data_IF_513181602287
#
_entry.id   IF_513181602287
#
_cell.length_a   1.000
_cell.length_b   1.000
_cell.length_c   1.000
_cell.angle_alpha   90.00
_cell.angle_beta   90.00
_cell.angle_gamma   90.00
#
_symmetry.space_group_name_H-M   'P 1'
#
loop_
_entity.id
_entity.type
_entity.pdbx_description
1 polymer ?
#
# COMPACT_ATOMS: atom_id res chain seq x y z
N UNK A 1 20.52 -15.23 -43.63
CA UNK A 1 21.43 -15.38 -42.38
C UNK A 1 21.92 -14.52 -41.66
N UNK A 2 22.39 -13.48 -41.89
CA UNK A 2 22.70 -12.20 -41.16
C UNK A 2 21.21 -11.30 -41.36
N UNK A 3 20.41 -11.22 -41.32
CA UNK A 3 19.35 -10.42 -41.41
C UNK A 3 18.24 -11.23 -40.17
N UNK A 4 18.25 -12.51 -39.91
CA UNK A 4 17.81 -12.71 -38.78
C UNK A 4 18.65 -12.18 -37.55
N UNK A 5 20.02 -12.48 -37.75
CA UNK A 5 20.55 -12.24 -36.45
C UNK A 5 20.43 -10.52 -35.88
N UNK A 6 20.15 -9.62 -36.76
CA UNK A 6 19.52 -8.08 -36.75
C UNK A 6 18.61 -8.14 -36.07
N UNK A 7 17.49 -8.78 -36.29
CA UNK A 7 16.10 -8.90 -36.11
C UNK A 7 15.84 -9.48 -34.38
N UNK A 8 16.87 -10.37 -34.14
CA UNK A 8 17.38 -10.95 -32.63
C UNK A 8 17.50 -10.09 -31.41
N UNK A 9 18.07 -9.04 -32.26
CA UNK A 9 18.44 -8.17 -31.36
C UNK A 9 17.50 -6.89 -30.86
N UNK A 10 16.65 -6.85 -31.11
CA UNK A 10 15.14 -6.06 -30.47
C UNK A 10 14.19 -6.67 -30.21
N UNK A 11 14.36 -7.66 -29.21
CA UNK A 11 14.01 -8.33 -28.64
C UNK A 11 14.17 -8.71 -26.78
N UNK A 12 15.05 -8.19 -26.41
CA UNK A 12 15.83 -7.91 -25.10
C UNK A 12 15.96 -6.32 -24.72
N UNK A 13 14.50 -5.72 -24.95
CA UNK A 13 14.26 -4.57 -23.95
C UNK A 13 14.30 -5.13 -22.29
N UNK A 14 15.93 -4.99 -21.74
CA UNK A 14 15.53 -4.75 -20.46
C UNK A 14 14.57 -3.54 -19.78
N UNK A 15 13.65 -4.30 -19.03
CA UNK A 15 12.68 -3.04 -18.35
C UNK A 15 13.69 -3.02 -16.96
N UNK A 16 14.41 -1.43 -16.93
CA UNK A 16 15.47 -1.17 -16.19
C UNK A 16 14.51 -0.57 -14.79
N UNK A 17 14.10 -1.48 -13.54
CA UNK A 17 13.21 -0.74 -12.86
C UNK A 17 14.76 0.16 -11.56
N UNK A 18 14.87 1.92 -12.01
CA UNK A 18 15.55 2.42 -11.49
C UNK A 18 15.31 2.91 -10.41
N UNK A 19 15.51 3.13 -8.88
CA UNK A 19 14.98 3.84 -7.89
C UNK A 19 15.78 5.12 -7.82
N UNK A 20 14.93 5.92 -7.78
CA UNK A 20 15.44 7.51 -8.07
C UNK A 20 15.74 7.84 -6.37
N UNK A 21 14.58 7.18 -5.45
CA UNK A 21 14.42 7.68 -4.36
C UNK A 21 13.92 7.05 -3.45
N UNK A 22 14.48 7.50 -2.01
CA UNK A 22 13.48 6.29 -0.84
C UNK A 22 13.93 6.82 0.45
N UNK A 23 12.15 7.10 1.19
CA UNK A 23 12.30 7.35 2.68
C UNK A 23 11.69 5.77 3.27
N UNK A 24 11.83 5.95 4.83
CA UNK A 24 11.03 4.97 5.31
C UNK A 24 11.09 5.41 6.72
N UNK A 25 9.62 5.93 7.09
CA UNK A 25 9.07 6.31 8.24
C UNK A 25 8.73 5.04 9.03
N UNK A 26 9.41 5.21 10.12
CA UNK A 26 8.86 4.28 11.42
C UNK A 26 8.59 4.66 12.68
N UNK A 27 7.70 3.89 13.19
CA UNK A 27 7.55 3.64 14.86
C UNK A 27 7.51 2.79 15.83
N UNK A 28 8.14 2.40 16.19
CA UNK A 28 8.82 1.49 17.42
C UNK A 28 7.37 1.24 18.41
N UNK A 29 6.63 0.55 18.39
CA UNK A 29 5.20 0.49 19.39
C UNK A 29 4.02 1.57 19.05
N UNK A 30 3.36 1.33 17.61
CA UNK A 30 2.82 2.24 17.50
C UNK A 30 1.05 2.53 18.14
N UNK A 31 1.52 1.44 18.82
CA UNK A 31 0.10 1.15 19.65
C UNK A 31 -1.44 1.79 19.56
N UNK A 32 -1.73 1.57 18.28
CA UNK A 32 -2.92 2.12 17.88
C UNK A 32 -4.32 1.18 18.44
N UNK A 33 -5.54 1.52 19.14
CA UNK A 33 -6.83 0.76 19.22
C UNK A 33 -7.90 1.84 17.89
N UNK A 34 -7.59 2.61 17.00
CA UNK A 34 -8.33 3.66 16.48
C UNK A 34 -9.16 2.41 15.23
N UNK A 35 -10.16 2.65 15.11
CA UNK A 35 -11.51 1.71 14.24
C UNK A 35 -11.44 2.71 13.22
N UNK A 36 -10.60 4.34 12.91
CA UNK A 36 -10.58 5.10 11.81
C UNK A 36 -9.68 5.77 12.00
N UNK A 37 -9.32 6.37 10.80
CA UNK A 37 -8.41 7.68 10.25
C UNK A 37 -7.07 7.33 10.24
N UNK A 38 -5.77 8.01 10.23
CA UNK A 38 -4.65 7.85 9.81
C UNK A 38 -3.79 7.31 11.47
N UNK A 39 -3.00 6.11 10.98
CA UNK A 39 -2.44 5.46 11.85
C UNK A 39 -1.05 6.17 12.06
N UNK A 40 -0.54 6.18 10.47
CA UNK A 40 0.98 6.46 10.52
C UNK A 40 1.32 7.40 9.02
N UNK A 41 1.95 8.93 9.49
CA UNK A 41 1.93 9.21 7.97
C UNK A 41 3.23 8.85 7.73
N UNK A 42 3.98 9.75 6.27
CA UNK A 42 5.26 9.81 6.24
C UNK A 42 5.13 10.68 5.03
N UNK A 43 5.10 11.88 5.00
CA UNK A 43 6.11 12.93 4.27
C UNK A 43 7.33 12.39 3.47
N UNK A 44 7.01 12.04 1.90
CA UNK A 44 8.03 12.10 0.95
C UNK A 44 8.20 13.28 -0.24
N UNK A 45 9.39 13.44 -0.72
CA UNK A 45 9.43 14.18 -1.73
C UNK A 45 9.53 13.50 -3.22
N UNK A 46 8.50 13.92 -3.95
CA UNK A 46 8.92 13.05 -4.77
C UNK A 46 9.15 14.06 -6.08
N UNK A 47 10.37 13.38 -6.98
CA UNK A 47 11.20 14.42 -7.31
C UNK A 47 10.70 14.72 -9.07
N UNK A 48 9.79 13.61 -9.51
CA UNK A 48 9.51 13.51 -11.24
C UNK A 48 8.07 13.16 -11.46
N UNK A 49 7.20 13.98 -12.30
CA UNK A 49 5.95 13.57 -12.55
C UNK A 49 5.83 11.98 -13.64
N UNK A 50 6.46 11.77 -14.33
CA UNK A 50 6.71 10.68 -15.08
C UNK A 50 7.23 9.17 -14.28
N UNK A 51 7.55 9.40 -13.00
CA UNK A 51 7.21 8.37 -12.01
C UNK A 51 6.47 7.53 -11.54
N UNK A 52 6.74 6.78 -10.83
CA UNK A 52 5.76 5.74 -9.93
C UNK A 52 6.32 5.89 -8.73
N UNK A 53 5.29 6.00 -7.49
CA UNK A 53 5.60 5.88 -6.32
C UNK A 53 5.39 4.22 -5.68
N UNK A 54 6.11 3.10 -5.34
CA UNK A 54 6.04 2.01 -4.58
C UNK A 54 5.92 2.07 -3.00
N UNK A 55 5.00 2.07 -2.63
CA UNK A 55 4.58 2.58 -1.04
C UNK A 55 4.33 1.04 -0.47
N UNK A 56 4.48 1.04 0.58
CA UNK A 56 5.20 -0.65 1.24
C UNK A 56 4.00 -0.24 2.94
N UNK A 57 3.47 -0.74 3.69
CA UNK A 57 3.34 -0.73 5.25
C UNK A 57 3.95 -1.87 5.45
N UNK A 58 4.73 -2.24 6.83
CA UNK A 58 4.71 -3.06 7.65
C UNK A 58 4.83 -3.07 8.77
N UNK A 59 3.99 -3.59 9.60
CA UNK A 59 3.49 -3.94 10.87
C UNK A 59 2.39 -4.71 11.05
N UNK A 60 2.31 -5.22 12.58
CA UNK A 60 0.93 -5.81 12.94
C UNK A 60 -0.54 -5.60 12.74
N UNK A 61 -1.27 -5.76 12.51
CA UNK A 61 -2.24 -5.57 12.13
C UNK A 61 -3.04 -6.66 12.79
N UNK A 62 -4.88 -6.25 13.95
CA UNK A 62 -5.28 -7.13 14.13
C UNK A 62 -7.09 -6.40 14.26
N UNK A 63 -7.86 -7.91 14.00
CA UNK A 63 -8.84 -7.15 13.73
C UNK A 63 -9.83 -7.98 15.11
N UNK A 64 -10.69 -7.79 16.25
CA UNK A 64 -11.48 -8.04 17.07
C UNK A 64 -12.87 -8.19 16.59
N UNK A 65 -13.61 -9.20 16.42
CA UNK A 65 -15.08 -9.28 16.23
C UNK A 65 -16.20 -9.19 17.35
N UNK A 66 -16.64 -7.77 17.27
CA UNK A 66 -17.48 -7.25 18.16
C UNK A 66 -19.09 -7.97 18.19
N UNK A 67 -19.30 -9.36 17.96
CA UNK A 67 -20.57 -9.94 18.32
C UNK A 67 -21.72 -10.11 16.98
N UNK A 68 -21.23 -10.14 16.26
CA UNK A 68 -22.89 -9.98 15.23
C UNK A 68 -22.20 -11.18 14.60
N UNK A 69 -23.72 -11.87 13.96
CA UNK A 69 -24.60 -12.64 13.63
C UNK A 69 -22.94 -13.46 12.73
N UNK A 70 -22.42 -13.07 11.49
CA UNK A 70 -22.19 -13.10 10.35
C UNK A 70 -20.51 -12.99 10.67
N UNK A 71 -19.88 -12.32 11.41
CA UNK A 71 -18.36 -11.62 11.29
C UNK A 71 -18.27 -10.34 11.17
N UNK A 72 -16.93 -9.68 11.89
CA UNK A 72 -16.64 -8.59 11.59
C UNK A 72 -15.50 -8.04 10.36
N UNK A 73 -15.39 -6.86 9.92
CA UNK A 73 -14.53 -6.89 9.13
C UNK A 73 -13.78 -5.09 9.74
N UNK A 74 -12.71 -5.48 8.52
CA UNK A 74 -11.63 -3.95 8.94
C UNK A 74 -10.92 -3.50 7.81
N UNK A 75 -10.90 -2.13 7.24
CA UNK A 75 -10.02 -1.63 6.01
C UNK A 75 -8.66 -0.91 6.22
N UNK A 76 -7.46 -1.70 6.19
CA UNK A 76 -6.65 -1.04 5.79
C UNK A 76 -5.98 -0.37 4.34
N UNK A 77 -5.49 1.20 4.94
CA UNK A 77 -5.57 1.80 3.42
C UNK A 77 -4.70 2.77 3.41
N UNK A 78 -3.72 2.66 1.92
CA UNK A 78 -2.78 4.07 1.81
C UNK A 78 -3.88 5.29 1.02
N UNK A 79 -3.00 6.72 1.80
CA UNK A 79 -3.75 7.99 0.88
C UNK A 79 -2.47 8.23 0.44
N UNK A 80 -2.38 9.07 -0.24
CA UNK A 80 -1.27 10.30 -0.85
C UNK A 80 -2.07 11.54 -1.03
N UNK A 81 -1.62 12.20 -0.43
CA UNK A 81 -2.17 13.97 -0.14
C UNK A 81 -3.57 13.85 0.22
N UNK A 82 -4.18 12.73 1.32
CA UNK A 82 -5.59 12.52 1.48
C UNK A 82 -6.29 11.69 0.84
N UNK A 83 -5.96 11.19 -0.76
CA UNK A 83 -6.58 10.45 -1.55
C UNK A 83 -6.33 9.46 -1.63
N UNK A 84 -7.07 8.24 -2.00
CA UNK A 84 -6.64 6.65 -2.37
C UNK A 84 -6.18 6.86 -3.55
N UNK A 85 -5.20 5.87 -4.05
CA UNK A 85 -4.14 5.60 -5.38
C UNK A 85 -5.37 5.41 -6.14
N UNK A 86 -5.48 5.97 -7.39
CA UNK A 86 -6.53 5.29 -8.72
C UNK A 86 -5.83 4.78 -9.69
N UNK A 87 -4.57 4.38 -9.88
CA UNK A 87 -4.00 4.25 -11.10
C UNK A 87 -2.87 3.25 -10.59
N UNK A 88 -2.85 1.62 -10.84
CA UNK A 88 -3.91 1.12 -11.52
C UNK A 88 -4.92 0.83 -10.27
N UNK A 89 -4.96 0.87 -9.20
CA UNK A 89 -5.76 0.88 -8.02
C UNK A 89 -5.43 1.31 -6.82
N UNK A 90 -6.85 1.40 -5.63
CA UNK A 90 -6.33 1.39 -4.28
C UNK A 90 -5.08 0.21 -3.71
N UNK A 91 -4.41 1.06 -2.52
CA UNK A 91 -3.42 -0.07 -2.15
C UNK A 91 -3.79 -0.03 -0.43
N UNK A 92 -4.92 -1.65 -0.85
CA UNK A 92 -5.17 -1.74 0.92
C UNK A 92 -5.52 -3.18 1.07
N UNK A 93 -5.94 -3.11 2.25
CA UNK A 93 -5.58 -4.74 3.01
C UNK A 93 -6.92 -4.95 3.76
N UNK A 94 -8.15 -5.50 3.76
CA UNK A 94 -9.13 -5.92 3.96
C UNK A 94 -8.95 -7.27 5.32
N UNK A 95 -8.99 -7.27 6.50
CA UNK A 95 -9.43 -8.20 7.68
C UNK A 95 -10.40 -8.36 7.41
N UNK A 96 -10.97 -9.98 7.96
CA UNK A 96 -12.16 -10.39 8.29
C UNK A 96 -12.11 -11.43 9.60
N UNK A 97 -12.89 -11.35 10.15
CA UNK A 97 -13.11 -11.94 12.20
C UNK A 97 -14.12 -12.40 12.06
N UNK A 98 -13.98 -14.46 12.54
CA UNK A 98 -15.31 -15.07 13.01
C UNK A 98 -15.40 -14.65 14.17
N UNK A 99 -16.29 -15.57 15.02
CA UNK A 99 -17.08 -15.11 16.02
C UNK A 99 -15.88 -15.89 17.30
N UNK A 100 -14.85 -16.81 16.46
CA UNK A 100 -14.16 -17.50 17.25
C UNK A 100 -12.65 -16.80 17.22
N UNK A 101 -12.55 -15.09 17.07
CA UNK A 101 -11.08 -14.68 16.68
C UNK A 101 -10.82 -15.06 17.94
N UNK A 102 -9.10 -14.83 17.81
CA UNK A 102 -8.63 -15.15 19.33
C UNK A 102 -7.33 -14.33 19.47
N UNK A 103 -7.48 -13.07 19.22
CA UNK A 103 -7.28 -11.82 19.65
C UNK A 103 -6.02 -11.68 18.78
N UNK A 104 -5.52 -11.90 17.91
CA UNK A 104 -3.78 -12.62 16.87
C UNK A 104 -3.49 -11.10 16.18
N UNK A 105 -2.72 -10.95 16.55
CA UNK A 105 -1.67 -9.50 16.33
C UNK A 105 -0.71 -10.16 15.06
N UNK A 106 -1.32 -10.10 13.78
CA UNK A 106 -0.48 -10.69 12.95
C UNK A 106 0.21 -9.46 12.07
N UNK A 107 1.81 -9.80 11.74
CA UNK A 107 2.51 -8.70 11.10
C UNK A 107 1.88 -8.99 9.63
N UNK A 108 1.75 -7.84 8.77
CA UNK A 108 1.36 -7.55 7.58
C UNK A 108 2.87 -6.60 6.97
N UNK A 109 2.37 -7.29 5.49
CA UNK A 109 3.23 -6.24 4.51
C UNK A 109 2.07 -6.20 3.34
N UNK A 110 1.94 -4.81 3.38
CA UNK A 110 0.78 -4.06 1.91
C UNK A 110 1.09 -3.67 1.60
N UNK A 111 1.40 -3.77 -0.35
CA UNK A 111 2.34 -2.87 -0.82
C UNK A 111 1.55 -2.83 -2.00
N UNK A 112 1.74 -1.59 -2.79
CA UNK A 112 1.75 -1.41 -4.31
C UNK A 112 2.01 -0.54 -5.19
N UNK A 113 1.35 -0.01 -6.61
CA UNK A 113 2.28 1.04 -6.76
C UNK A 113 1.17 1.61 -7.35
N UNK A 114 1.64 3.30 -7.11
CA UNK A 114 0.90 4.06 -7.32
C UNK A 114 1.06 5.16 -8.64
N UNK A 115 0.83 5.53 -9.50
CA UNK A 115 1.17 6.23 -10.76
C UNK A 115 0.37 7.61 -10.53
N UNK A 116 0.28 8.69 -11.88
CA UNK A 116 -0.59 9.77 -11.73
C UNK A 116 -0.44 11.09 -10.61
N UNK A 117 0.87 10.28 -9.37
CA UNK A 117 1.16 11.50 -8.33
C UNK A 117 2.00 12.74 -8.93
N UNK A 118 1.68 13.79 -8.69
CA UNK A 118 2.57 14.70 -8.94
C UNK A 118 3.82 14.80 -8.32
N UNK A 119 5.07 15.49 -9.31
CA UNK A 119 6.34 16.13 -8.53
C UNK A 119 6.15 16.80 -6.97
N UNK A 120 6.51 16.94 -6.15
CA UNK A 120 7.04 17.43 -4.88
C UNK A 120 6.24 16.81 -3.59
N UNK A 121 5.70 17.43 -2.83
CA UNK A 121 5.91 16.78 -1.32
C UNK A 121 4.13 16.06 -1.43
N UNK A 122 4.79 14.74 -1.05
CA UNK A 122 3.48 13.78 -1.24
C UNK A 122 3.24 13.37 0.58
N UNK A 123 1.94 13.76 1.08
CA UNK A 123 1.89 12.60 2.57
C UNK A 123 1.04 11.46 2.09
N UNK A 124 2.11 10.72 2.48
CA UNK A 124 1.67 9.12 2.57
C UNK A 124 1.37 8.68 3.56
N UNK A 125 -0.17 8.44 3.84
CA UNK A 125 -0.94 8.07 4.99
C UNK A 125 -1.27 6.45 4.66
N UNK A 126 -1.18 5.87 6.04
CA UNK A 126 -1.65 4.54 6.13
C UNK A 126 -2.37 4.71 7.10
N UNK A 127 -3.78 3.86 6.95
CA UNK A 127 -5.33 4.65 7.13
C UNK A 127 -6.11 3.67 7.80
N UNK A 128 -6.54 3.82 8.41
CA UNK A 128 -7.72 2.37 8.70
C UNK A 128 -9.12 2.97 8.81
N UNK A 129 -10.65 2.02 8.56
CA UNK A 129 -11.54 2.46 8.29
C UNK A 129 -12.62 0.88 7.88
N UNK A 130 -13.89 1.71 7.62
CA UNK A 130 -14.69 0.81 7.56
C UNK A 130 -14.34 -0.36 5.93
N UNK A 131 -14.99 -1.85 6.02
CA UNK A 131 -14.99 -2.63 4.36
C UNK A 131 -15.85 -2.03 3.45
N UNK A 132 -15.23 -1.90 2.07
CA UNK A 132 -16.06 -1.87 1.18
C UNK A 132 -17.22 -3.03 1.00
N UNK A 133 -18.43 -2.53 1.31
CA UNK A 133 -19.37 -3.35 1.60
C UNK A 133 -19.92 -3.60 -0.36
N UNK A 134 -19.34 -4.62 -0.82
CA UNK A 134 -19.88 -5.15 -2.05
C UNK A 134 -20.21 -6.54 -2.54
N UNK A 135 -20.74 -7.38 -1.37
CA UNK A 135 -21.29 -8.35 -1.42
C UNK A 135 -22.32 -8.62 -0.75
N UNK A 136 -23.27 -7.87 -0.41
CA UNK A 136 -24.68 -7.68 0.36
C UNK A 136 -24.80 -8.17 1.71
N UNK A 137 -23.37 -8.67 1.97
CA UNK A 137 -23.46 -9.00 3.35
C UNK A 137 -23.03 -8.39 4.28
N UNK A 138 -23.47 -7.40 5.33
CA UNK A 138 -23.26 -6.82 6.29
C UNK A 138 -22.72 -7.41 7.62
N UNK A 139 -21.29 -7.32 7.29
CA UNK A 139 -20.47 -7.54 8.35
C UNK A 139 -20.09 -6.11 9.19
N UNK A 140 -20.23 -6.28 10.12
CA UNK A 140 -19.90 -5.25 11.22
C UNK A 140 -18.75 -4.65 11.66
N UNK A 141 -18.79 -3.55 11.23
CA UNK A 141 -17.61 -3.01 11.91
C UNK A 141 -17.13 -3.84 13.04
N UNK A 142 -15.71 -3.90 13.21
CA UNK A 142 -15.02 -4.99 14.17
C UNK A 142 -13.89 -3.76 15.15
N UNK A 143 -13.11 -4.33 15.99
CA UNK A 143 -12.40 -3.66 16.90
C UNK A 143 -10.79 -3.74 15.86
N UNK A 144 -10.74 -2.74 15.24
CA UNK A 144 -8.93 -2.97 14.88
C UNK A 144 -7.86 -2.10 15.89
N UNK A 145 -6.74 -2.74 15.50
CA UNK A 145 -5.76 -2.32 16.37
C UNK A 145 -4.23 -2.46 14.90
N UNK A 146 -3.40 -1.77 15.77
CA UNK A 146 -2.26 -1.61 14.91
C UNK A 146 -0.99 -0.69 15.67
N UNK A 147 0.58 -2.09 15.24
CA UNK A 147 1.43 -1.68 16.32
C UNK A 147 2.13 -2.23 17.31
N UNK A 148 1.20 -3.24 18.07
CA UNK A 148 1.73 -4.06 19.62
C UNK A 148 2.76 -4.40 19.60
N UNK A 149 3.44 -3.60 20.41
CA UNK A 149 4.66 -4.12 20.42
C UNK A 149 5.82 -4.18 20.04
N UNK A 150 5.55 -4.01 18.50
CA UNK A 150 6.51 -4.17 16.89
C UNK A 150 6.41 -2.76 16.65
N UNK A 151 7.39 -2.67 15.90
CA UNK A 151 7.88 -1.63 14.87
C UNK A 151 6.78 -1.72 13.61
N UNK A 152 6.30 -0.36 13.44
CA UNK A 152 5.57 -0.03 12.64
C UNK A 152 6.31 0.80 11.31
N UNK A 153 6.17 0.34 9.59
CA UNK A 153 7.04 0.81 9.29
C UNK A 153 5.81 1.62 7.38
N UNK A 154 6.53 2.74 7.21
CA UNK A 154 6.04 3.11 5.82
C UNK A 154 7.00 3.18 5.00
N UNK A 155 7.40 2.50 3.98
CA UNK A 155 8.33 2.40 2.82
C UNK A 155 8.04 3.44 1.76
N UNK A 156 8.33 4.26 1.31
CA UNK A 156 8.32 5.24 0.04
C UNK A 156 9.28 4.83 -0.90
N UNK A 157 9.15 4.46 -2.40
CA UNK A 157 10.47 4.80 -3.22
C UNK A 157 9.51 5.11 -4.29
N UNK A 158 10.39 6.50 -4.94
CA UNK A 158 10.00 6.52 -6.16
C UNK A 158 10.96 5.66 -7.67
N UNK A 159 10.52 5.28 -8.42
CA UNK A 159 11.19 4.40 -8.77
C UNK A 159 10.57 4.96 -10.68
N UNK A 160 11.58 4.83 -11.63
CA UNK A 160 11.45 4.77 -13.29
C UNK A 160 10.68 3.57 -13.58
N UNK A 161 9.27 3.56 -14.33
CA UNK A 161 8.35 2.78 -15.08
C UNK A 161 9.16 2.94 -16.72
N UNK A 162 10.54 2.50 -16.99
CA UNK A 162 10.66 2.33 -18.16
C UNK A 162 9.68 1.20 -19.10
N UNK A 163 8.73 1.92 -20.21
CA UNK A 163 8.18 0.72 -20.91
C UNK A 163 8.95 0.68 -22.47
N UNK A 164 9.03 -0.31 -22.84
CA UNK A 164 10.23 -1.04 -24.19
C UNK A 164 9.92 0.19 -25.31
N UNK A 165 9.10 0.88 -25.31
CA UNK A 165 8.89 1.93 -25.96
C UNK A 165 9.00 3.11 -26.14
N UNK A 166 9.39 3.77 -25.15
CA UNK A 166 9.33 5.32 -24.56
C UNK A 166 11.24 5.27 -25.68
N UNK A 167 10.97 6.59 -26.39
CA UNK A 167 12.31 6.62 -27.75
C UNK A 167 12.83 7.79 -26.35
N UNK A 168 13.88 7.44 -25.64
CA UNK A 168 15.06 8.62 -25.42
C UNK A 168 15.54 9.38 -26.42
N UNK A 169 14.62 10.60 -26.70
CA UNK A 169 15.36 11.57 -27.79
C UNK A 169 16.40 12.12 -26.63
#
# INVERSE_FOLDING_TARGET
MMSEIAKLRQQAASVYVGRISLKQCSKNNLHSDKDYGILLECVFEKKRDDTVLRIQWNGDMRLIHKGSKVGSCRRWYFTLNGKECSQPDTIDAVLFASKNDTNNHRPGNVEGYCSGVPAGTVKVAWNVGDCPLQWGTAYSAGDSFSGWVSTSRITVEEQIVHDAGDNIG
#
